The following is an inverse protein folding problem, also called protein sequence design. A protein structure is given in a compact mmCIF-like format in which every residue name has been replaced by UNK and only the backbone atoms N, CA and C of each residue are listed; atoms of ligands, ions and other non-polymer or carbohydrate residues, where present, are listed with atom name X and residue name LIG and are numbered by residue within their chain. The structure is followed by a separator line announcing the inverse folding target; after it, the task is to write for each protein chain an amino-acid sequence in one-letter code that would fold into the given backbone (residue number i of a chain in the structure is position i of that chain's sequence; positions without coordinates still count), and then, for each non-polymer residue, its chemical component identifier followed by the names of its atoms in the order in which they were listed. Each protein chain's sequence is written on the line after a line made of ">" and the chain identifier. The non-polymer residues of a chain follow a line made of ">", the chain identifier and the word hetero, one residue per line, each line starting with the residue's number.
data_IF_002142932245
#
_entry.id   IF_002142932245
#
_cell.length_a   1.000
_cell.length_b   1.000
_cell.length_c   1.000
_cell.angle_alpha   90.00
_cell.angle_beta   90.00
_cell.angle_gamma   90.00
#
_symmetry.space_group_name_H-M   'P 1'
#
loop_
_entity.id
_entity.type
_entity.pdbx_description
1 polymer ?
#
# COMPACT_ATOMS: atom_id res chain seq x y z
N UNK A 1 30.49 -14.84 38.79
CA UNK A 1 29.18 -13.77 38.96
C UNK A 1 28.54 -13.09 38.03
N UNK A 2 28.05 -13.43 36.92
CA UNK A 2 28.04 -12.26 35.56
C UNK A 2 26.52 -11.72 35.83
N UNK A 3 27.07 -10.19 35.72
CA UNK A 3 25.79 -9.27 35.76
C UNK A 3 25.48 -9.03 34.29
N UNK A 4 24.22 -9.57 33.67
CA UNK A 4 23.37 -8.92 32.61
C UNK A 4 23.20 -7.62 32.47
N UNK A 5 23.63 -7.05 31.63
CA UNK A 5 23.05 -5.79 31.19
C UNK A 5 22.31 -5.23 30.14
N UNK A 6 21.04 -6.34 30.36
CA UNK A 6 19.76 -5.93 29.27
C UNK A 6 18.71 -5.51 30.32
N UNK A 7 18.60 -3.52 30.17
CA UNK A 7 17.91 -2.83 30.06
C UNK A 7 18.42 -1.77 29.20
N UNK A 8 17.28 -1.26 28.35
CA UNK A 8 16.47 -0.18 28.38
C UNK A 8 15.19 -0.85 27.02
N UNK A 9 14.18 -1.65 26.74
CA UNK A 9 13.51 -1.34 25.99
C UNK A 9 12.39 -0.55 26.05
N UNK A 10 12.68 0.43 24.68
CA UNK A 10 11.24 1.53 24.30
C UNK A 10 10.24 0.89 24.99
N UNK A 11 9.30 1.94 26.24
CA UNK A 11 8.03 2.25 26.03
C UNK A 11 7.32 2.15 24.89
N UNK A 12 6.30 1.53 24.25
CA UNK A 12 5.15 1.47 23.42
C UNK A 12 4.17 1.70 24.14
N UNK A 13 3.72 2.81 24.30
CA UNK A 13 2.58 2.83 25.04
C UNK A 13 1.04 2.25 23.83
N UNK A 14 0.03 1.47 24.70
CA UNK A 14 -0.89 1.22 24.28
C UNK A 14 -2.00 2.54 24.14
N UNK A 15 -3.23 2.22 23.24
CA UNK A 15 -4.11 3.61 22.41
C UNK A 15 -4.77 4.04 23.57
N UNK A 16 -4.64 3.92 25.10
CA UNK A 16 -5.59 4.69 25.98
C UNK A 16 -4.84 5.53 27.11
N UNK A 17 -3.72 5.82 26.66
CA UNK A 17 -3.10 7.03 27.92
C UNK A 17 -3.65 8.53 27.20
N UNK A 18 -4.39 8.88 27.86
CA UNK A 18 -4.79 10.44 27.45
C UNK A 18 -4.03 11.34 28.46
N UNK A 19 -2.94 12.22 28.24
CA UNK A 19 -1.79 13.28 28.83
C UNK A 19 -2.41 14.51 28.28
N UNK A 20 -3.15 15.17 30.15
CA UNK A 20 -3.48 16.22 30.40
C UNK A 20 -2.24 17.46 30.15
N UNK A 21 -1.57 17.73 29.17
CA UNK A 21 -0.67 19.12 29.20
C UNK A 21 -1.54 20.10 30.05
N UNK A 22 -0.90 20.02 31.35
CA UNK A 22 -1.23 21.39 32.33
C UNK A 22 0.30 22.43 31.58
N UNK A 23 0.49 23.26 31.11
CA UNK A 23 1.51 24.18 30.50
C UNK A 23 1.95 24.67 32.03
N UNK A 24 3.28 24.36 32.21
CA UNK A 24 3.49 25.28 33.38
C UNK A 24 4.63 26.55 32.46
N UNK A 25 4.06 27.72 33.29
CA UNK A 25 3.95 28.98 33.27
C UNK A 25 5.49 29.30 32.06
N UNK A 26 5.09 29.51 31.25
CA UNK A 26 5.85 30.95 29.94
C UNK A 26 7.30 30.96 30.09
N UNK A 27 8.42 30.45 29.86
CA UNK A 27 9.88 30.08 29.70
C UNK A 27 9.94 30.85 27.88
N UNK A 28 10.88 32.23 28.17
CA UNK A 28 10.98 32.77 27.04
C UNK A 28 9.80 33.83 26.10
N UNK A 29 10.06 35.37 26.91
CA UNK A 29 9.77 36.53 26.10
C UNK A 29 10.36 37.04 24.50
N UNK A 30 9.77 36.38 23.97
CA UNK A 30 9.64 36.40 22.32
C UNK A 30 8.84 37.46 21.91
N UNK A 31 9.83 38.39 21.35
CA UNK A 31 8.69 39.61 20.81
C UNK A 31 7.91 39.11 19.56
N UNK A 32 6.59 39.18 20.09
CA UNK A 32 5.88 39.30 18.59
C UNK A 32 5.36 40.50 18.30
N UNK A 33 5.70 39.79 16.72
CA UNK A 33 5.29 40.85 15.88
C UNK A 33 3.88 40.31 15.19
N UNK A 34 3.13 41.39 14.97
CA UNK A 34 1.67 41.74 14.77
C UNK A 34 1.24 41.19 13.29
N UNK A 35 0.96 40.05 13.53
CA UNK A 35 0.70 39.00 12.08
C UNK A 35 -0.77 39.79 11.75
N UNK A 36 -1.20 40.82 10.72
CA UNK A 36 -1.96 41.46 9.96
C UNK A 36 -2.73 40.25 9.23
N UNK A 37 -2.11 38.67 9.17
CA UNK A 37 -2.67 38.04 8.66
C UNK A 37 -3.27 37.01 9.32
N UNK A 38 -4.49 36.26 9.39
CA UNK A 38 -5.06 35.12 9.73
C UNK A 38 -4.95 34.22 8.49
N UNK A 39 -4.06 33.26 9.21
CA UNK A 39 -3.60 32.12 8.45
C UNK A 39 -4.88 30.98 8.53
N UNK A 40 -6.02 31.31 9.64
CA UNK A 40 -6.43 30.20 9.86
C UNK A 40 -8.46 30.31 9.52
N UNK A 41 -8.32 31.51 8.86
CA UNK A 41 -9.60 31.92 7.71
C UNK A 41 -9.84 30.92 6.49
N UNK A 42 -9.16 29.85 6.31
CA UNK A 42 -9.75 29.41 5.15
C UNK A 42 -10.11 28.27 5.42
N UNK A 43 -9.66 27.12 6.87
CA UNK A 43 -10.31 25.89 7.22
C UNK A 43 -11.90 26.58 7.96
N UNK A 44 -12.62 27.55 7.93
CA UNK A 44 -13.64 27.69 8.50
C UNK A 44 -14.87 28.02 7.75
N UNK A 45 -14.76 27.29 6.28
CA UNK A 45 -15.78 27.42 5.48
C UNK A 45 -15.63 26.20 4.48
N UNK A 46 -16.61 25.44 4.18
CA UNK A 46 -16.45 24.04 3.61
C UNK A 46 -16.55 24.46 2.28
N UNK A 47 -17.06 25.72 1.60
CA UNK A 47 -16.81 26.04 0.34
C UNK A 47 -15.69 26.58 0.10
N UNK A 48 -15.09 27.32 0.78
CA UNK A 48 -13.89 27.71 0.45
C UNK A 48 -12.68 26.71 0.19
N UNK A 49 -12.38 25.24 1.32
CA UNK A 49 -11.87 23.87 1.32
C UNK A 49 -12.14 23.00 -0.40
N UNK A 50 -13.63 23.56 -0.26
CA UNK A 50 -13.43 22.54 -2.08
C UNK A 50 -13.09 23.27 -2.97
N UNK A 51 -13.29 24.85 -2.81
CA UNK A 51 -12.59 25.80 -4.18
C UNK A 51 -11.14 25.53 -4.02
N UNK A 52 -10.32 25.75 -2.71
CA UNK A 52 -8.80 25.14 -2.91
C UNK A 52 -8.11 23.53 -3.25
N UNK A 53 -9.52 22.99 -3.09
CA UNK A 53 -9.16 21.67 -3.45
C UNK A 53 -9.46 21.57 -4.73
N UNK A 54 -10.03 21.86 -5.07
CA UNK A 54 -10.32 21.76 -7.39
C UNK A 54 -9.26 22.52 -7.47
N UNK A 55 -8.77 23.91 -7.57
CA UNK A 55 -7.72 24.90 -7.73
C UNK A 55 -6.52 24.00 -7.39
N UNK A 56 -6.13 23.05 -6.37
CA UNK A 56 -5.08 22.42 -6.62
C UNK A 56 -4.94 20.93 -7.34
N UNK A 57 -6.19 20.31 -7.77
CA UNK A 57 -6.07 19.39 -8.23
C UNK A 57 -6.15 19.87 -9.79
N UNK A 58 -6.64 20.85 -10.38
CA UNK A 58 -6.21 21.51 -11.56
C UNK A 58 -4.50 22.45 -11.57
N UNK A 59 -3.94 22.52 -10.73
CA UNK A 59 -2.98 22.95 -10.62
C UNK A 59 -3.03 24.63 -11.37
N UNK A 60 -4.28 25.20 -10.85
CA UNK A 60 -4.31 26.80 -11.08
C UNK A 60 -3.47 26.94 -10.00
N UNK A 61 -2.22 27.83 -10.24
CA UNK A 61 -1.51 29.09 -9.27
C UNK A 61 -2.93 30.28 -9.09
N UNK A 62 -3.28 30.63 -7.76
CA UNK A 62 -3.90 31.52 -7.30
C UNK A 62 -3.53 32.44 -7.74
N UNK A 63 -3.64 33.23 -9.34
CA UNK A 63 -3.73 34.60 -9.55
C UNK A 63 -4.11 36.05 -8.36
N UNK A 64 -2.97 36.11 -7.93
CA UNK A 64 -3.40 37.60 -6.92
C UNK A 64 -4.50 38.26 -7.50
N UNK A 65 -5.72 38.19 -7.52
CA UNK A 65 -6.42 39.47 -8.19
C UNK A 65 -6.28 40.89 -7.36
N UNK A 66 -5.45 41.99 -7.05
CA UNK A 66 -5.52 43.15 -6.88
C UNK A 66 -6.39 43.49 -7.27
N UNK A 67 -7.63 43.90 -6.11
CA UNK A 67 -8.48 44.87 -6.17
C UNK A 67 -8.34 45.83 -6.87
N UNK A 68 -8.32 46.72 -8.00
CA UNK A 68 -7.99 47.70 -8.27
C UNK A 68 -9.31 48.57 -8.80
N UNK A 69 -9.73 49.39 -8.13
CA UNK A 69 -11.00 49.92 -8.91
C UNK A 69 -10.81 50.93 -10.34
N UNK A 70 -11.81 50.58 -11.48
CA UNK A 70 -11.80 51.72 -12.24
C UNK A 70 -11.07 51.62 -13.73
N UNK A 71 -12.57 51.65 -14.55
CA UNK A 71 -11.91 52.39 -15.98
C UNK A 71 -11.86 51.11 -17.14
N UNK A 72 -13.30 51.26 -17.97
CA UNK A 72 -13.73 51.01 -19.22
C UNK A 72 -12.65 50.05 -19.73
N UNK A 73 -13.41 49.54 -21.39
CA UNK A 73 -12.73 48.22 -22.06
C UNK A 73 -12.03 49.04 -23.66
N UNK A 74 -11.10 48.10 -23.95
CA UNK A 74 -10.75 48.45 -25.60
C UNK A 74 -9.96 49.46 -25.84
N UNK A 75 -9.57 49.60 -27.43
CA UNK A 75 -9.06 48.03 -27.94
C UNK A 75 -7.43 48.31 -28.72
N UNK A 76 -7.45 46.77 -29.45
CA UNK A 76 -6.28 46.66 -30.62
C UNK A 76 -5.02 46.86 -30.80
N UNK A 77 -4.06 45.87 -30.93
CA UNK A 77 -3.74 44.93 -31.83
C UNK A 77 -2.20 45.85 -32.31
N UNK A 78 -1.36 45.16 -33.41
CA UNK A 78 -1.69 44.19 -34.31
C UNK A 78 -0.07 43.08 -34.89
N UNK A 79 -0.66 42.00 -35.55
CA UNK A 79 0.22 41.57 -36.70
C UNK A 79 1.15 40.34 -36.39
N UNK A 80 0.47 39.26 -37.19
CA UNK A 80 1.48 38.03 -37.37
C UNK A 80 0.24 37.33 -38.29
N UNK A 81 0.42 36.53 -39.60
CA UNK A 81 -0.06 36.93 -40.84
C UNK A 81 -1.04 35.73 -40.63
N UNK A 82 -2.25 35.45 -41.38
CA UNK A 82 -3.45 34.46 -42.01
C UNK A 82 -2.61 33.94 -43.23
N UNK A 83 -2.69 32.95 -43.24
CA UNK A 83 -2.82 31.52 -44.33
C UNK A 83 -4.24 31.26 -44.49
N UNK A 84 -4.70 31.96 -45.35
CA UNK A 84 -5.82 31.13 -45.60
C UNK A 84 -5.77 30.48 -46.90
N UNK A 85 -5.68 29.01 -46.67
CA UNK A 85 -6.22 28.14 -47.23
C UNK A 85 -5.63 26.75 -47.17
N UNK A 86 -6.15 26.10 -46.61
CA UNK A 86 -6.04 24.18 -46.73
C UNK A 86 -5.65 23.71 -45.86
N UNK A 87 -5.83 23.24 -44.62
CA UNK A 87 -6.14 22.24 -43.81
C UNK A 87 -6.74 21.97 -42.77
N UNK A 88 -7.55 22.52 -42.75
CA UNK A 88 -8.64 21.81 -41.65
C UNK A 88 -9.64 20.58 -42.56
N UNK A 89 -9.13 19.65 -42.41
CA UNK A 89 -9.42 17.78 -42.56
C UNK A 89 -8.62 17.22 -41.45
N UNK A 90 -7.40 17.05 -41.30
CA UNK A 90 -6.46 16.60 -40.61
C UNK A 90 -6.16 16.89 -38.85
N UNK A 91 -6.81 17.48 -37.93
CA UNK A 91 -6.64 18.18 -37.27
C UNK A 91 -8.23 17.48 -36.59
N UNK A 92 -9.03 16.03 -37.03
CA UNK A 92 -9.88 15.43 -35.95
C UNK A 92 -9.52 13.89 -35.99
N UNK A 93 -8.29 13.43 -36.55
CA UNK A 93 -7.84 11.96 -36.67
C UNK A 93 -7.55 11.47 -35.46
N UNK A 94 -8.44 11.33 -34.02
CA UNK A 94 -8.09 10.97 -32.91
C UNK A 94 -7.04 9.48 -33.08
N UNK A 95 -6.87 8.95 -34.10
CA UNK A 95 -6.23 7.82 -34.09
C UNK A 95 -4.62 8.01 -34.24
N UNK A 96 -4.28 9.30 -35.20
CA UNK A 96 -3.11 9.99 -35.42
C UNK A 96 -2.30 10.88 -34.20
N UNK A 97 -3.08 11.35 -33.59
CA UNK A 97 -2.66 12.19 -32.30
C UNK A 97 -2.25 11.39 -31.17
N UNK A 98 -3.43 9.71 -31.15
CA UNK A 98 -3.03 8.74 -29.82
C UNK A 98 -1.67 8.13 -30.49
N UNK A 99 -1.46 7.87 -31.81
CA UNK A 99 -0.32 7.12 -32.10
C UNK A 99 0.73 8.08 -31.95
N UNK A 100 0.83 9.10 -32.22
CA UNK A 100 1.74 10.38 -32.23
C UNK A 100 2.44 10.53 -30.59
N UNK A 101 1.01 10.12 -29.69
CA UNK A 101 1.50 10.13 -28.11
C UNK A 101 2.09 9.07 -27.79
N UNK A 102 2.24 7.86 -28.68
CA UNK A 102 2.32 6.89 -28.03
C UNK A 102 3.15 6.50 -28.64
N UNK A 103 3.93 6.97 -29.68
CA UNK A 103 5.50 7.23 -30.12
C UNK A 103 6.31 8.43 -29.44
N UNK A 104 5.92 9.29 -28.88
CA UNK A 104 6.73 9.99 -27.75
C UNK A 104 6.39 9.28 -26.37
N UNK A 105 5.55 8.49 -25.85
CA UNK A 105 5.98 7.89 -24.64
C UNK A 105 7.45 6.99 -24.63
N UNK A 106 6.74 6.13 -26.14
CA UNK A 106 7.96 5.33 -26.41
C UNK A 106 9.44 5.96 -26.58
N UNK A 107 9.58 6.74 -27.04
CA UNK A 107 11.00 7.60 -27.70
C UNK A 107 11.39 8.31 -25.50
N UNK A 108 10.45 8.91 -25.05
CA UNK A 108 10.91 8.81 -23.70
C UNK A 108 11.57 7.90 -23.04
N UNK A 109 10.53 6.82 -22.80
CA UNK A 109 11.18 5.31 -22.58
C UNK A 109 12.27 4.79 -22.83
N UNK A 110 12.79 5.36 -24.54
CA UNK A 110 14.01 4.72 -24.33
C UNK A 110 15.05 5.68 -24.14
N UNK A 111 15.10 6.67 -23.98
CA UNK A 111 15.80 7.68 -23.35
C UNK A 111 16.06 7.63 -22.03
N UNK A 112 15.11 7.66 -21.13
CA UNK A 112 14.80 7.15 -19.80
C UNK A 112 15.75 5.75 -19.69
N UNK A 113 15.70 4.59 -20.19
CA UNK A 113 16.08 3.16 -20.33
C UNK A 113 17.85 3.32 -20.86
N UNK A 114 18.52 4.44 -21.80
CA UNK A 114 19.66 4.74 -22.39
C UNK A 114 20.39 5.28 -20.88
N UNK A 115 19.55 6.60 -20.61
CA UNK A 115 20.21 6.61 -18.97
C UNK A 115 20.05 5.94 -17.92
N UNK A 116 19.53 5.01 -18.16
CA UNK A 116 19.66 4.33 -16.50
C UNK A 116 20.48 3.09 -17.28
N UNK A 117 20.53 2.38 -18.13
CA UNK A 117 22.17 1.73 -18.18
C UNK A 117 23.66 2.80 -18.30
N UNK A 118 23.60 3.46 -18.98
CA UNK A 118 24.70 4.53 -17.83
C UNK A 118 24.81 4.45 -17.00
N UNK A 119 23.99 4.77 -16.30
CA UNK A 119 24.12 5.03 -14.48
C UNK A 119 24.00 3.66 -13.57
N UNK A 120 23.83 2.64 -14.52
CA UNK A 120 24.15 1.32 -14.26
C UNK A 120 25.69 0.34 -14.31
N UNK A 121 26.10 1.72 -14.97
CA UNK A 121 28.01 1.23 -15.75
C UNK A 121 28.38 2.13 -14.95
N UNK A 122 28.02 3.31 -14.52
CA UNK A 122 29.14 4.26 -13.68
C UNK A 122 28.67 3.29 -12.17
N UNK A 123 27.69 3.02 -11.79
CA UNK A 123 27.50 2.44 -10.26
C UNK A 123 28.30 1.04 -10.42
N UNK A 124 28.52 0.64 -11.21
CA UNK A 124 29.54 -1.12 -11.53
C UNK A 124 31.17 -0.52 -11.45
N UNK A 125 30.85 0.49 -12.33
CA UNK A 125 32.70 1.05 -11.89
C UNK A 125 33.08 1.55 -10.51
N UNK A 126 31.54 2.63 -9.51
CA UNK A 126 32.51 2.52 -8.36
C UNK A 126 32.60 1.44 -7.64
N UNK A 127 32.02 0.65 -7.53
CA UNK A 127 31.57 -0.44 -6.55
C UNK A 127 32.77 -1.35 -6.82
N UNK A 128 33.46 -1.50 -8.03
CA UNK A 128 34.80 -2.25 -8.14
C UNK A 128 35.70 -1.31 -7.74
N UNK A 129 35.94 -0.42 -7.90
CA UNK A 129 37.05 0.60 -7.34
C UNK A 129 36.95 0.75 -5.56
N UNK A 130 35.86 1.09 -5.18
CA UNK A 130 35.50 0.28 -3.78
C UNK A 130 35.83 -0.90 -3.61
N UNK A 131 35.92 -1.97 -3.70
CA UNK A 131 36.15 -2.75 -4.01
C UNK A 131 37.76 -3.89 -3.47
N UNK A 132 38.25 -2.44 -4.80
CA UNK A 132 39.51 -2.55 -4.79
C UNK A 132 40.35 -2.38 -3.90
N UNK A 133 39.68 -1.10 -3.34
CA UNK A 133 40.48 -0.07 -1.95
C UNK A 133 40.37 -0.80 -1.09
N UNK A 134 38.88 -1.78 -0.59
CA UNK A 134 38.75 -2.27 0.49
C UNK A 134 39.87 -3.21 0.56
N UNK A 135 40.41 -4.30 -0.35
CA UNK A 135 40.82 -5.28 -0.18
C UNK A 135 42.73 -4.76 -0.31
N UNK A 136 42.61 -3.38 -0.45
CA UNK A 136 43.89 -3.26 -0.36
C UNK A 136 44.11 -2.69 0.84
N UNK A 137 43.32 -2.14 1.97
CA UNK A 137 42.80 -1.78 3.48
C UNK A 137 43.33 -3.29 3.75
N UNK A 138 41.90 -4.02 3.70
CA UNK A 138 42.55 -5.33 4.12
C UNK A 138 43.73 -6.19 4.57
N UNK A 139 44.48 -5.77 3.14
CA UNK A 139 45.98 -6.19 2.61
C UNK A 139 47.05 -5.56 4.07
N UNK A 140 46.82 -4.62 4.03
CA UNK A 140 47.92 -3.33 4.53
C UNK A 140 47.01 -3.41 6.54
N UNK A 141 46.44 -3.66 7.06
CA UNK A 141 45.47 -4.26 8.19
C UNK A 141 46.30 -5.53 8.39
N UNK A 142 46.22 -6.69 7.70
CA UNK A 142 46.55 -7.97 7.73
C UNK A 142 48.39 -7.87 7.94
N UNK A 143 49.02 -7.15 7.34
CA UNK A 143 50.50 -6.85 7.49
C UNK A 143 50.74 -6.15 8.58
N UNK A 144 50.07 -5.31 9.15
CA UNK A 144 50.55 -4.28 10.35
C UNK A 144 50.30 -4.74 11.65
N UNK A 145 49.51 -6.00 11.77
CA UNK A 145 48.64 -6.15 13.27
C UNK A 145 49.30 -7.60 13.33
N UNK A 146 49.63 -7.89 13.66
CA UNK A 146 49.83 -9.14 14.77
C UNK A 146 50.10 -9.25 16.48
N UNK A 147 48.70 -10.02 16.81
CA UNK A 147 48.85 -9.84 18.19
C UNK A 147 50.17 -10.36 19.48
N UNK A 148 50.82 -11.33 18.39
CA UNK A 148 52.28 -11.17 19.31
C UNK A 148 53.20 -10.04 19.00
N UNK A 149 53.20 -9.92 17.90
CA UNK A 149 53.62 -8.21 18.24
C UNK A 149 53.93 -7.04 19.00
N UNK A 150 51.87 -6.98 19.17
CA UNK A 150 51.20 -6.23 20.38
C UNK A 150 52.00 -6.82 21.64
N UNK A 151 52.17 -8.35 22.00
CA UNK A 151 52.58 -8.28 23.33
C UNK A 151 54.15 -8.12 23.48
N UNK A 152 54.66 -8.46 22.10
CA UNK A 152 56.15 -8.60 22.49
C UNK A 152 56.81 -6.75 22.25
N UNK A 153 55.62 -5.76 22.11
CA UNK A 153 55.90 -4.66 22.41
C UNK A 153 55.83 -3.87 23.63
N UNK A 154 54.71 -4.68 23.70
CA UNK A 154 54.09 -4.12 25.64
C UNK A 154 55.43 -4.67 26.52
N UNK A 155 56.00 -6.08 26.23
CA UNK A 155 57.12 -6.54 27.11
C UNK A 155 58.64 -5.83 26.61
N UNK A 156 59.03 -5.54 25.65
CA UNK A 156 59.70 -3.90 25.11
C UNK A 156 59.72 -2.81 25.93
N UNK A 157 58.12 -2.15 26.02
CA UNK A 157 58.10 -1.12 26.84
C UNK A 157 58.41 -1.20 28.32
N UNK A 158 57.94 -2.13 28.52
CA UNK A 158 58.09 -2.87 30.27
C UNK A 158 59.52 -2.67 30.39
N UNK A 159 60.42 -3.31 29.58
CA UNK A 159 62.38 -3.83 29.76
C UNK A 159 62.27 -2.66 30.07
N UNK A 160 62.28 -1.82 28.93
CA UNK A 160 62.83 -0.26 28.88
C UNK A 160 62.11 0.62 30.06
N UNK A 161 61.31 0.77 30.60
CA UNK A 161 60.82 1.50 31.99
C UNK A 161 61.50 1.02 32.78
N UNK A 162 61.73 -0.32 33.22
CA UNK A 162 62.50 -1.59 33.85
C UNK A 162 63.90 -0.81 34.35
N UNK A 163 64.73 -0.09 32.88
CA UNK A 163 65.72 -0.33 32.63
C UNK A 163 66.31 1.49 33.01
N UNK A 164 65.48 2.02 33.19
CA UNK A 164 65.40 3.53 33.52
C UNK A 164 65.69 4.27 32.20
N UNK A 165 65.57 3.55 31.17
CA UNK A 165 65.74 4.22 29.79
C UNK A 165 64.93 4.99 28.76
N UNK A 166 63.85 5.22 29.41
CA UNK A 166 62.47 5.90 29.12
C UNK A 166 62.03 6.80 30.57
N UNK A 167 61.27 7.98 30.24
CA UNK A 167 60.87 8.74 30.99
C UNK A 167 59.58 7.97 31.41
N UNK A 168 59.10 7.69 33.14
CA UNK A 168 57.40 7.60 33.39
C UNK A 168 56.51 8.18 32.42
N UNK A 169 56.73 9.52 31.94
CA UNK A 169 55.67 10.29 30.74
C UNK A 169 55.73 9.40 29.59
N UNK A 170 56.74 8.95 28.64
CA UNK A 170 57.23 8.22 27.71
C UNK A 170 56.09 6.76 27.54
N UNK A 171 56.55 6.09 28.97
CA UNK A 171 56.01 5.05 29.20
C UNK A 171 54.61 5.15 29.28
N UNK A 172 53.93 5.77 30.24
CA UNK A 172 52.96 6.19 30.11
C UNK A 172 52.04 6.87 28.38
N UNK A 173 52.48 7.73 27.68
CA UNK A 173 52.45 7.70 26.19
C UNK A 173 52.78 7.05 25.34
N UNK A 174 53.46 5.54 25.31
CA UNK A 174 53.66 4.44 24.74
C UNK A 174 52.47 3.50 24.92
N UNK A 175 52.00 3.15 26.29
CA UNK A 175 51.19 1.93 26.75
C UNK A 175 49.81 2.83 26.11
N UNK A 176 49.34 4.06 25.99
CA UNK A 176 48.12 4.83 25.73
C UNK A 176 48.17 4.68 24.40
N UNK A 177 49.40 4.75 23.57
CA UNK A 177 49.42 4.50 22.40
C UNK A 177 48.74 3.08 22.17
N UNK A 178 49.34 2.04 22.43
CA UNK A 178 49.47 0.78 21.88
C UNK A 178 48.10 0.45 22.71
N UNK A 179 47.50 0.66 23.61
CA UNK A 179 45.99 0.42 24.00
C UNK A 179 45.00 1.06 23.18
N UNK A 180 45.22 2.10 22.64
CA UNK A 180 44.29 2.68 21.27
C UNK A 180 44.11 1.79 20.49
N UNK A 181 45.90 1.49 19.80
CA UNK A 181 45.45 0.47 18.78
C UNK A 181 45.06 -0.68 18.96
N UNK A 182 45.43 -1.60 19.96
CA UNK A 182 44.25 -2.79 20.87
C UNK A 182 42.92 -2.22 20.51
N UNK A 183 42.63 -1.14 20.71
CA UNK A 183 40.81 -0.61 20.96
C UNK A 183 40.26 -0.77 19.59
N UNK A 184 41.28 -0.04 18.87
CA UNK A 184 41.34 0.30 17.45
C UNK A 184 40.64 -1.46 16.22
N UNK A 185 41.84 -2.28 16.92
CA UNK A 185 41.37 -3.63 16.25
C UNK A 185 40.32 -4.23 16.96
N UNK A 186 39.63 -4.04 18.03
CA UNK A 186 38.80 -4.60 18.22
C UNK A 186 36.99 -4.29 18.05
N UNK A 187 37.52 -3.10 18.08
CA UNK A 187 36.62 -2.10 16.82
C UNK A 187 36.08 -2.96 15.24
N UNK A 188 37.64 -3.12 14.98
CA UNK A 188 37.37 -3.61 13.70
C UNK A 188 36.81 -5.39 13.42
N UNK A 189 37.32 -6.25 14.72
CA UNK A 189 36.59 -7.53 14.58
C UNK A 189 35.20 -7.29 14.81
N UNK A 190 35.04 -6.66 15.28
CA UNK A 190 33.57 -6.11 15.65
C UNK A 190 32.45 -5.70 14.01
N UNK A 191 33.07 -4.80 13.50
CA UNK A 191 32.92 -3.96 12.50
C UNK A 191 33.00 -5.53 11.37
N UNK A 192 33.75 -6.41 11.58
CA UNK A 192 33.85 -7.20 10.27
C UNK A 192 32.61 -8.68 11.16
N UNK A 193 32.19 -8.60 12.05
CA UNK A 193 31.21 -9.89 12.56
C UNK A 193 29.99 -8.81 12.04
N UNK A 194 29.88 -7.60 12.48
CA UNK A 194 28.58 -6.27 11.68
C UNK A 194 28.36 -6.84 10.84
N UNK A 195 29.29 -6.31 9.43
CA UNK A 195 29.15 -6.85 7.99
C UNK A 195 29.01 -8.09 7.74
N UNK A 196 29.19 -9.27 8.18
CA UNK A 196 28.59 -10.68 7.85
C UNK A 196 27.79 -10.67 8.98
N UNK A 197 27.12 -10.01 9.60
CA UNK A 197 25.88 -10.42 10.03
C UNK A 197 24.85 -9.43 8.55
N UNK A 198 25.28 -8.42 8.49
CA UNK A 198 24.71 -7.47 7.09
C UNK A 198 24.12 -8.43 5.91
N UNK A 199 24.97 -9.08 5.58
CA UNK A 199 25.43 -9.59 4.48
C UNK A 199 24.61 -11.01 4.49
N UNK A 200 24.10 -12.03 6.01
CA UNK A 200 23.53 -12.56 6.20
C UNK A 200 21.79 -12.17 6.26
N UNK A 201 21.81 -10.93 6.50
CA UNK A 201 20.53 -10.57 6.67
C UNK A 201 20.10 -9.64 4.77
N UNK A 202 21.06 -9.07 4.57
CA UNK A 202 21.00 -9.01 3.48
C UNK A 202 20.66 -10.82 1.94
N UNK A 203 20.97 -11.40 2.45
CA UNK A 203 20.95 -12.59 1.66
C UNK A 203 19.49 -13.23 1.74
N UNK A 204 19.14 -12.85 3.16
CA UNK A 204 17.61 -13.32 3.69
C UNK A 204 16.71 -12.56 2.88
N UNK A 205 17.21 -11.15 2.99
CA UNK A 205 16.39 -10.19 2.62
C UNK A 205 16.41 -10.58 0.98
N UNK A 206 17.12 -10.90 0.31
CA UNK A 206 17.51 -11.03 -1.19
C UNK A 206 16.34 -12.96 -1.06
N UNK A 207 16.31 -13.53 -0.37
CA UNK A 207 16.19 -15.06 -0.45
C UNK A 207 14.34 -14.75 -0.30
N UNK A 208 14.17 -13.57 0.52
CA UNK A 208 12.69 -13.46 0.71
C UNK A 208 12.13 -13.21 -0.63
N UNK A 209 11.74 -14.07 -1.53
CA UNK A 209 11.05 -14.02 -2.72
C UNK A 209 10.53 -12.54 -2.79
N UNK A 210 10.72 -11.72 -3.74
CA UNK A 210 9.12 -11.18 -4.09
C UNK A 210 7.82 -12.14 -4.79
N UNK A 211 7.14 -11.84 -4.26
CA UNK A 211 5.85 -12.96 -4.41
C UNK A 211 5.52 -12.93 -5.59
N UNK A 212 5.69 -11.68 -6.59
CA UNK A 212 5.91 -11.29 -8.13
C UNK A 212 6.88 -12.39 -8.83
N UNK A 213 7.63 -13.43 -8.00
CA UNK A 213 8.92 -13.89 -9.24
C UNK A 213 8.34 -15.79 -8.88
N UNK A 214 7.83 -16.06 -8.23
CA UNK A 214 7.23 -17.53 -7.72
C UNK A 214 6.72 -17.51 -9.30
N UNK A 215 7.36 -18.60 -10.61
CA UNK A 215 6.62 -18.79 -11.45
C UNK A 215 5.28 -19.44 -11.14
N UNK A 216 4.04 -19.06 -11.12
CA UNK A 216 2.54 -19.84 -10.57
C UNK A 216 2.79 -20.98 -12.45
N UNK A 217 3.33 -22.05 -12.12
CA UNK A 217 3.16 -22.80 -13.67
C UNK A 217 1.77 -23.23 -13.00
N UNK A 218 0.85 -22.76 -14.40
CA UNK A 218 -0.50 -23.07 -13.94
C UNK A 218 -0.46 -24.52 -14.02
N UNK A 219 -1.53 -24.76 -12.40
CA UNK A 219 -1.52 -26.27 -11.74
C UNK A 219 -2.33 -26.97 -12.98
N UNK A 220 -1.09 -27.90 -13.63
CA UNK A 220 -2.15 -28.74 -14.61
C UNK A 220 -2.78 -30.00 -13.00
N UNK A 221 -3.90 -29.63 -12.82
CA UNK A 221 -4.87 -29.91 -12.45
C UNK A 221 -5.33 -31.44 -13.13
N UNK A 222 -4.68 -32.74 -13.06
CA UNK A 222 -5.46 -34.06 -13.82
C UNK A 222 -6.71 -33.68 -14.07
N UNK A 223 -7.44 -32.70 -12.77
CA UNK A 223 -9.08 -32.60 -12.65
C UNK A 223 -9.67 -32.27 -13.92
N UNK A 224 -8.44 -31.50 -14.89
CA UNK A 224 -9.46 -30.83 -15.95
C UNK A 224 -9.67 -32.24 -17.06
N UNK A 225 -8.83 -32.81 -16.85
CA UNK A 225 -9.09 -33.93 -18.19
C UNK A 225 -10.23 -34.95 -17.31
N UNK A 226 -10.68 -35.01 -16.36
CA UNK A 226 -11.21 -36.17 -15.03
C UNK A 226 -12.87 -35.31 -15.46
N UNK A 227 -12.81 -34.38 -15.12
CA UNK A 227 -13.79 -33.34 -15.11
C UNK A 227 -14.82 -33.34 -16.28
N UNK A 228 -13.75 -32.95 -17.53
CA UNK A 228 -14.25 -33.19 -18.81
C UNK A 228 -14.80 -34.16 -19.36
N UNK A 229 -14.18 -35.38 -19.09
CA UNK A 229 -14.62 -37.16 -19.25
C UNK A 229 -15.40 -37.42 -18.28
N UNK A 230 -16.25 -36.62 -16.76
CA UNK A 230 -17.10 -36.72 -16.05
C UNK A 230 -18.38 -36.06 -16.44
N UNK A 231 -18.36 -34.77 -17.51
CA UNK A 231 -19.30 -34.20 -17.81
C UNK A 231 -19.17 -34.45 -19.26
N UNK A 232 -18.55 -34.97 -19.94
CA UNK A 232 -19.08 -36.31 -21.16
C UNK A 232 -20.02 -37.28 -20.55
N UNK A 233 -19.22 -38.01 -19.86
CA UNK A 233 -19.76 -39.39 -19.46
C UNK A 233 -21.92 -38.60 -18.52
N UNK A 234 -21.80 -37.65 -18.47
CA UNK A 234 -22.91 -37.25 -17.62
C UNK A 234 -23.61 -36.38 -18.90
N UNK A 235 -23.40 -36.01 -20.08
CA UNK A 235 -23.99 -35.76 -21.11
C UNK A 235 -24.28 -36.87 -21.79
N UNK A 236 -24.11 -37.98 -22.18
CA UNK A 236 -24.65 -39.18 -22.44
C UNK A 236 -25.84 -39.51 -21.77
N UNK A 237 -25.54 -39.78 -20.18
CA UNK A 237 -26.57 -40.26 -19.57
C UNK A 237 -27.82 -39.41 -19.82
N UNK A 238 -27.44 -38.15 -19.55
CA UNK A 238 -29.04 -37.20 -19.95
C UNK A 238 -29.46 -37.46 -21.12
N UNK A 239 -28.40 -37.76 -22.28
CA UNK A 239 -29.05 -38.07 -23.81
C UNK A 239 -29.66 -39.41 -23.67
N UNK A 240 -29.23 -40.30 -23.11
CA UNK A 240 -29.94 -41.64 -22.85
C UNK A 240 -31.36 -41.63 -22.13
N UNK A 241 -31.01 -40.72 -20.91
CA UNK A 241 -32.59 -40.75 -20.35
C UNK A 241 -33.57 -39.47 -21.29
N UNK A 242 -33.24 -38.80 -21.81
CA UNK A 242 -33.89 -38.01 -23.04
C UNK A 242 -34.83 -39.03 -23.81
N UNK A 243 -33.81 -40.32 -24.77
CA UNK A 243 -34.65 -40.57 -25.22
C UNK A 243 -35.10 -41.62 -24.65
N UNK A 244 -34.90 -42.29 -23.20
CA UNK A 244 -35.94 -42.85 -22.74
C UNK A 244 -37.30 -42.28 -22.65
N UNK A 245 -37.38 -40.85 -22.31
CA UNK A 245 -38.29 -40.39 -21.97
C UNK A 245 -38.95 -40.02 -23.48
N UNK A 246 -38.56 -40.16 -24.20
CA UNK A 246 -38.89 -39.71 -25.25
C UNK A 246 -39.98 -41.14 -25.93
N UNK A 247 -38.66 -42.16 -25.34
CA UNK A 247 -40.03 -43.47 -26.02
C UNK A 247 -40.96 -43.84 -25.10
N UNK A 248 -41.37 -43.12 -23.72
CA UNK A 248 -42.04 -43.37 -22.80
C UNK A 248 -42.88 -42.42 -23.25
N UNK A 249 -42.88 -41.51 -23.73
CA UNK A 249 -44.01 -40.50 -24.41
C UNK A 249 -44.17 -40.70 -25.46
N UNK A 250 -43.45 -41.72 -26.73
CA UNK A 250 -43.92 -42.31 -27.35
C UNK A 250 -44.83 -43.36 -27.39
N UNK A 251 -44.68 -44.23 -26.18
CA UNK A 251 -45.31 -45.04 -26.23
C UNK A 251 -46.77 -45.24 -25.22
N UNK A 252 -46.90 -43.57 -25.40
CA UNK A 252 -48.05 -43.25 -24.30
C UNK A 252 -49.08 -42.48 -25.20
N UNK A 253 -48.19 -41.88 -26.38
CA UNK A 253 -48.84 -41.18 -27.47
C UNK A 253 -49.68 -42.34 -28.33
N UNK A 254 -49.01 -43.57 -28.38
CA UNK A 254 -49.35 -44.98 -29.05
C UNK A 254 -50.19 -45.57 -28.17
N UNK A 255 -50.29 -45.60 -27.14
CA UNK A 255 -51.36 -45.91 -26.28
C UNK A 255 -52.66 -44.88 -26.47
N UNK A 256 -52.69 -43.77 -26.32
CA UNK A 256 -53.68 -42.67 -26.41
C UNK A 256 -53.79 -42.59 -28.20
N UNK A 257 -53.28 -43.55 -28.66
CA UNK A 257 -53.35 -42.82 -30.36
C UNK A 257 -54.32 -43.98 -31.18
N UNK A 258 -54.68 -45.45 -30.17
CA UNK A 258 -55.29 -46.26 -30.68
C UNK A 258 -56.68 -46.26 -30.18
N UNK A 259 -57.72 -45.22 -30.84
CA UNK A 259 -59.09 -44.96 -30.31
C UNK A 259 -59.82 -44.19 -31.20
N UNK A 260 -59.56 -43.97 -32.50
CA UNK A 260 -60.08 -42.71 -33.55
C UNK A 260 -60.30 -43.09 -34.80
N UNK A 261 -61.31 -43.32 -35.18
CA UNK A 261 -61.93 -43.07 -36.66
C UNK A 261 -62.27 -44.65 -37.14
N UNK A 262 -63.62 -44.72 -37.55
CA UNK A 262 -64.35 -45.86 -38.27
C UNK A 262 -65.56 -45.95 -37.89
N UNK A 263 -66.27 -45.35 -38.10
CA UNK A 263 -67.86 -45.27 -38.43
C UNK A 263 -68.68 -44.51 -38.80
N UNK A 264 -68.98 -44.49 -39.65
CA UNK A 264 -69.96 -43.36 -40.68
C UNK A 264 -71.17 -44.19 -40.71
N UNK A 265 -72.46 -43.38 -40.78
CA UNK A 265 -73.66 -43.63 -41.44
C UNK A 265 -74.76 -43.95 -40.31
N UNK A 266 -75.75 -42.82 -40.49
CA UNK A 266 -76.27 -42.44 -41.33
C UNK A 266 -78.01 -42.41 -41.77
N UNK A 267 -78.42 -41.98 -41.33
CA UNK A 267 -80.55 -41.91 -41.46
C UNK A 267 -81.12 -42.45 -40.13
N UNK A 268 -82.38 -41.54 -40.01
CA UNK A 268 -83.34 -40.79 -40.36
C UNK A 268 -84.44 -41.64 -40.55
N UNK A 269 -85.74 -40.91 -39.81
CA UNK A 269 -86.76 -41.57 -40.01
C UNK A 269 -87.37 -42.41 -38.45
N UNK A 270 -88.04 -41.66 -37.85
CA UNK A 270 -89.68 -41.52 -38.36
C UNK A 270 -90.58 -42.64 -38.44
N UNK A 271 -91.98 -42.22 -37.49
CA UNK A 271 -92.88 -43.26 -37.25
C UNK A 271 -93.60 -43.43 -35.85
N UNK A 272 -94.63 -42.97 -35.95
CA UNK A 272 -94.87 -43.39 -34.70
C UNK A 272 -96.11 -44.08 -34.25
N UNK A 273 -96.40 -44.97 -33.20
CA UNK A 273 -97.65 -45.60 -32.64
C UNK A 273 -97.83 -46.16 -31.52
N UNK A 274 -98.69 -45.42 -30.69
CA UNK A 274 -99.62 -46.13 -29.32
C UNK A 274 -100.66 -46.74 -30.40
N UNK A 275 -101.20 -47.65 -29.36
CA UNK A 275 -101.16 -48.22 -28.43
C UNK A 275 -101.15 -49.51 -27.80
N UNK A 276 -101.04 -50.65 -26.86
CA UNK A 276 -102.20 -51.59 -27.01
C UNK A 276 -102.15 -53.12 -25.64
N UNK A 277 -102.85 -52.74 -24.65
CA UNK A 277 -102.85 -54.03 -24.04
C UNK A 277 -102.33 -54.42 -22.42
N UNK A 278 -103.05 -53.58 -21.49
CA UNK A 278 -103.80 -54.14 -21.15
C UNK A 278 -103.47 -55.54 -20.53
N UNK A 279 -103.09 -55.43 -18.86
CA UNK A 279 -103.60 -56.56 -17.97
C UNK A 279 -105.15 -56.98 -17.86
N UNK A 280 -105.64 -57.90 -17.35
CA UNK A 280 -104.95 -59.18 -16.95
C UNK A 280 -105.36 -60.65 -17.73
N UNK A 281 -104.56 -61.88 -17.52
CA UNK A 281 -105.60 -62.79 -18.14
C UNK A 281 -104.25 -64.02 -17.50
N UNK A 282 -104.81 -64.78 -16.08
CA UNK A 282 -104.55 -65.89 -15.98
C UNK A 282 -103.31 -66.71 -16.43
N UNK A 283 -102.43 -66.12 -15.30
CA UNK A 283 -101.29 -67.38 -15.54
C UNK A 283 -101.70 -69.03 -15.70
N UNK A 284 -101.52 -69.70 -16.83
CA UNK A 284 -100.97 -71.06 -16.90
C UNK A 284 -99.24 -71.38 -16.36
N UNK A 285 -99.40 -71.47 -15.10
CA UNK A 285 -98.06 -72.27 -14.81
C UNK A 285 -97.42 -73.30 -15.70
N UNK A 286 -96.33 -72.78 -16.53
CA UNK A 286 -95.40 -73.93 -17.36
C UNK A 286 -94.73 -73.97 -16.67
N UNK A 287 -94.39 -75.40 -16.01
CA UNK A 287 -93.22 -75.70 -15.00
C UNK A 287 -92.02 -75.94 -15.99
N UNK A 288 -91.45 -75.46 -17.15
CA UNK A 288 -90.41 -75.76 -17.86
C UNK A 288 -90.05 -74.25 -17.70
N UNK A 289 -90.72 -73.48 -18.22
CA UNK A 289 -90.50 -71.94 -18.47
C UNK A 289 -90.44 -71.43 -17.27
N UNK A 290 -90.63 -71.60 -16.33
CA UNK A 290 -91.11 -71.15 -14.99
C UNK A 290 -89.63 -71.28 -14.07
N UNK A 291 -89.60 -72.75 -14.25
CA UNK A 291 -88.16 -72.92 -13.43
C UNK A 291 -86.87 -72.45 -14.40
N UNK A 292 -86.87 -72.30 -15.70
CA UNK A 292 -85.94 -71.28 -16.14
C UNK A 292 -85.61 -70.50 -16.07
N UNK A 293 -86.96 -69.74 -15.67
CA UNK A 293 -86.99 -68.14 -15.61
C UNK A 293 -86.59 -68.39 -14.12
N UNK A 294 -86.86 -68.92 -13.03
CA UNK A 294 -86.34 -69.26 -11.78
C UNK A 294 -84.66 -69.02 -11.51
N UNK A 295 -84.25 -70.03 -12.35
CA UNK A 295 -83.17 -70.23 -12.25
C UNK A 295 -82.19 -69.24 -12.96
N UNK A 296 -82.32 -68.84 -14.05
CA UNK A 296 -82.10 -67.09 -14.18
C UNK A 296 -81.77 -65.88 -13.15
N UNK A 297 -82.90 -65.59 -12.16
CA UNK A 297 -83.08 -64.93 -11.02
C UNK A 297 -82.10 -65.47 -10.54
N UNK A 298 -81.91 -66.72 -9.78
CA UNK A 298 -81.05 -67.35 -8.51
C UNK A 298 -79.80 -67.24 -8.97
N UNK A 299 -79.36 -67.24 -10.53
CA UNK A 299 -77.91 -66.76 -11.34
C UNK A 299 -77.47 -65.51 -11.20
N UNK A 300 -78.76 -64.35 -11.31
CA UNK A 300 -78.62 -63.03 -11.26
C UNK A 300 -78.34 -62.44 -10.34
N UNK A 301 -78.90 -63.20 -8.73
CA UNK A 301 -78.58 -62.85 -7.56
C UNK A 301 -77.40 -63.28 -7.37
N UNK A 302 -77.12 -64.34 -7.83
CA UNK A 302 -75.56 -64.50 -7.42
C UNK A 302 -74.48 -64.16 -8.23
N UNK A 303 -74.53 -63.46 -9.05
CA UNK A 303 -73.50 -62.84 -9.84
C UNK A 303 -74.24 -61.69 -9.12
N UNK A 304 -74.89 -60.84 -8.69
CA UNK A 304 -75.01 -59.67 -8.38
C UNK A 304 -74.48 -59.85 -6.63
N UNK A 305 -74.63 -60.67 -5.91
CA UNK A 305 -73.75 -61.29 -4.54
C UNK A 305 -71.96 -60.62 -4.47
N UNK A 306 -71.73 -61.28 -6.38
CA UNK A 306 -70.38 -61.44 -6.34
C UNK A 306 -69.96 -60.14 -6.57
N UNK A 307 -70.72 -58.99 -7.48
CA UNK A 307 -70.16 -57.75 -7.40
C UNK A 307 -70.63 -56.74 -6.33
N UNK A 308 -71.32 -57.46 -5.29
CA UNK A 308 -71.38 -56.39 -4.10
C UNK A 308 -69.96 -57.00 -3.48
N UNK A 309 -69.57 -57.89 -3.14
CA UNK A 309 -68.21 -58.05 -2.57
C UNK A 309 -66.99 -57.53 -3.51
N UNK A 310 -67.41 -57.96 -4.56
CA UNK A 310 -65.67 -57.00 -5.71
C UNK A 310 -66.20 -55.15 -5.65
N UNK A 311 -67.25 -54.68 -5.08
CA UNK A 311 -67.85 -53.62 -4.43
C UNK A 311 -67.26 -53.20 -3.13
N UNK A 312 -67.06 -54.01 -2.24
CA UNK A 312 -67.03 -53.98 -0.73
C UNK A 312 -65.21 -54.39 -1.15
N UNK A 313 -64.22 -55.07 -1.39
CA UNK A 313 -63.04 -55.39 -1.36
C UNK A 313 -62.60 -53.72 -2.40
N UNK A 314 -63.00 -53.12 -3.27
CA UNK A 314 -62.52 -52.24 -4.05
C UNK A 314 -62.93 -51.00 -3.23
N UNK A 315 -63.60 -50.24 -2.36
CA UNK A 315 -64.07 -49.53 -1.22
C UNK A 315 -62.87 -49.37 -0.77
N UNK A 316 -62.16 -50.93 0.22
CA UNK A 316 -61.19 -50.89 1.17
C UNK A 316 -60.26 -50.53 0.75
N UNK A 317 -60.04 -50.76 -1.13
CA UNK A 317 -58.32 -50.79 -1.48
C UNK A 317 -58.52 -49.09 -1.99
N UNK A 318 -60.01 -48.42 -1.85
CA UNK A 318 -60.11 -46.63 -2.20
C UNK A 318 -59.65 -46.21 -0.56
N UNK A 319 -59.92 -46.51 0.40
CA UNK A 319 -60.05 -46.47 1.73
C UNK A 319 -58.26 -46.25 1.80
N UNK A 320 -57.56 -47.51 1.54
CA UNK A 320 -55.90 -47.35 2.16
C UNK A 320 -55.12 -46.46 0.85
N UNK A 321 -55.71 -46.38 -0.29
CA UNK A 321 -55.19 -45.58 -1.17
C UNK A 321 -55.23 -43.78 -0.87
N UNK A 322 -56.46 -43.63 -0.19
CA UNK A 322 -56.97 -42.38 0.01
C UNK A 322 -56.08 -42.05 1.66
N UNK A 323 -55.85 -42.81 2.33
CA UNK A 323 -54.93 -42.69 3.53
C UNK A 323 -53.40 -42.44 2.86
N UNK A 324 -52.84 -43.30 2.31
CA UNK A 324 -51.39 -42.88 1.57
C UNK A 324 -51.39 -42.04 1.34
N UNK A 325 -52.41 -41.39 0.26
CA UNK A 325 -52.56 -39.98 -0.49
C UNK A 325 -52.24 -38.97 0.76
N UNK A 326 -53.07 -39.09 1.62
CA UNK A 326 -52.88 -38.36 2.80
C UNK A 326 -51.49 -38.54 3.49
N UNK A 327 -50.66 -39.74 3.71
CA UNK A 327 -49.73 -39.47 4.17
C UNK A 327 -48.99 -38.78 3.34
N UNK A 328 -48.98 -39.56 1.99
CA UNK A 328 -47.93 -38.56 1.34
C UNK A 328 -47.86 -36.75 1.20
N UNK A 329 -49.27 -36.84 1.39
CA UNK A 329 -49.05 -35.33 1.26
C UNK A 329 -48.65 -34.55 2.70
N UNK A 330 -48.89 -35.30 3.79
CA UNK A 330 -47.90 -34.59 5.10
C UNK A 330 -46.39 -34.85 4.55
N UNK A 331 -45.76 -35.88 4.43
CA UNK A 331 -44.52 -35.79 4.16
C UNK A 331 -44.28 -34.81 3.07
N UNK A 332 -44.57 -34.42 2.42
CA UNK A 332 -44.14 -33.59 0.82
C UNK A 332 -43.86 -32.12 1.61
N UNK A 333 -45.24 -31.86 2.62
CA UNK A 333 -45.05 -30.53 3.21
C UNK A 333 -44.23 -30.65 4.48
N UNK A 334 -43.61 -31.48 4.90
CA UNK A 334 -42.62 -31.64 6.00
C UNK A 334 -41.43 -31.41 4.77
N UNK A 335 -41.62 -31.82 3.70
CA UNK A 335 -39.60 -32.07 2.93
C UNK A 335 -39.90 -30.61 2.52
N UNK A 336 -40.65 -29.91 1.93
CA UNK A 336 -41.27 -28.55 1.48
C UNK A 336 -40.64 -27.90 2.77
N UNK A 337 -41.07 -27.47 3.62
CA UNK A 337 -40.85 -26.99 4.87
C UNK A 337 -39.12 -26.63 5.38
N UNK A 338 -38.66 -28.20 5.47
CA UNK A 338 -37.04 -28.45 5.59
C UNK A 338 -36.32 -27.78 4.52
N UNK A 339 -37.08 -27.94 3.51
CA UNK A 339 -35.85 -27.36 1.83
C UNK A 339 -36.08 -25.99 1.89
N UNK A 340 -37.12 -25.38 2.49
CA UNK A 340 -37.23 -23.51 2.69
C UNK A 340 -36.76 -23.57 4.05
N UNK A 341 -36.62 -24.44 4.99
CA UNK A 341 -35.78 -23.72 5.95
C UNK A 341 -33.99 -23.68 5.39
N UNK A 342 -33.85 -24.94 5.09
CA UNK A 342 -32.08 -24.71 4.46
C UNK A 342 -31.51 -23.98 3.51
N UNK A 343 -33.00 -23.30 2.49
CA UNK A 343 -32.60 -22.35 2.07
C UNK A 343 -32.41 -21.07 2.48
N UNK A 344 -33.14 -20.73 3.19
CA UNK A 344 -33.17 -19.55 4.54
C UNK A 344 -31.84 -19.49 4.74
N UNK A 345 -31.49 -20.75 5.65
CA UNK A 345 -30.09 -20.98 6.20
C UNK A 345 -28.84 -21.09 5.19
N UNK A 346 -28.82 -21.22 3.59
CA UNK A 346 -27.34 -21.22 3.00
C UNK A 346 -27.66 -19.94 2.60
N UNK A 347 -28.41 -18.98 2.24
CA UNK A 347 -28.64 -17.29 2.08
C UNK A 347 -28.00 -16.95 2.93
N UNK A 348 -28.57 -16.68 4.47
CA UNK A 348 -27.97 -16.05 5.77
C UNK A 348 -26.20 -16.69 5.33
N UNK A 349 -25.74 -17.83 5.21
CA UNK A 349 -24.23 -17.54 5.48
C UNK A 349 -24.09 -17.31 4.17
N UNK A 350 -24.74 -17.22 2.74
CA UNK A 350 -23.98 -16.09 1.99
C UNK A 350 -23.72 -15.05 2.19
N UNK A 351 -25.13 -14.18 2.83
CA UNK A 351 -24.83 -12.65 3.46
C UNK A 351 -23.63 -12.61 4.36
N UNK A 352 -23.67 -13.66 5.04
CA UNK A 352 -22.38 -13.38 6.46
C UNK A 352 -21.31 -13.54 5.84
N UNK A 353 -20.83 -14.60 5.05
CA UNK A 353 -20.10 -14.72 3.94
C UNK A 353 -19.33 -13.30 3.14
N UNK A 354 -20.36 -12.75 2.89
CA UNK A 354 -19.90 -11.25 1.86
C UNK A 354 -19.68 -10.19 2.87
N UNK A 355 -20.52 -10.16 3.87
CA UNK A 355 -19.79 -9.15 4.59
C UNK A 355 -18.71 -9.59 5.20
N UNK A 356 -17.89 -10.35 5.28
CA UNK A 356 -16.95 -10.74 5.80
C UNK A 356 -15.73 -10.04 4.84
N UNK A 357 -15.86 -10.51 3.34
CA UNK A 357 -15.26 -10.02 2.53
C UNK A 357 -15.21 -8.70 2.43
N UNK A 358 -16.60 -8.10 2.32
CA UNK A 358 -16.37 -6.64 2.22
C UNK A 358 -15.37 -6.19 3.66
N UNK A 359 -15.43 -6.84 4.79
CA UNK A 359 -14.47 -6.25 5.90
C UNK A 359 -13.51 -6.47 5.62
N UNK A 360 -12.90 -7.70 5.11
CA UNK A 360 -11.15 -7.79 4.72
C UNK A 360 -10.97 -6.77 4.06
N UNK A 361 -12.21 -6.29 2.61
CA UNK A 361 -11.11 -5.83 1.68
C UNK A 361 -10.84 -4.46 2.37
N UNK A 362 -11.81 -3.70 2.70
CA UNK A 362 -11.80 -2.13 3.68
C UNK A 362 -10.58 -2.39 4.42
N UNK A 363 -10.54 -3.38 5.23
CA UNK A 363 -9.15 -3.31 5.87
C UNK A 363 -7.97 -3.25 5.37
N UNK A 364 -7.78 -4.23 4.13
CA UNK A 364 -6.55 -4.48 3.05
C UNK A 364 -6.13 -2.49 2.69
N UNK A 365 -7.47 -2.34 1.99
CA UNK A 365 -7.36 -1.04 1.56
C UNK A 365 -6.66 0.04 2.56
N UNK A 366 -7.51 0.25 3.78
CA UNK A 366 -6.69 0.71 4.94
C UNK A 366 -5.36 0.33 5.26
N UNK A 367 -5.02 -0.44 5.10
CA UNK A 367 -3.56 -0.95 5.49
C UNK A 367 -2.62 -0.39 4.20
N UNK A 368 -2.88 0.15 2.95
CA UNK A 368 -2.27 0.14 1.89
C UNK A 368 -2.53 1.91 2.26
N UNK A 369 -3.24 2.36 2.90
CA UNK A 369 -3.33 4.22 2.74
C UNK A 369 -2.65 4.52 3.95
N UNK A 370 -2.69 3.97 5.04
CA UNK A 370 -1.69 3.98 6.27
C UNK A 370 -0.01 3.70 5.59
N UNK A 371 0.05 2.54 5.03
CA UNK A 371 1.55 2.10 4.55
C UNK A 371 1.90 3.56 3.32
N UNK A 372 1.30 3.97 2.60
CA UNK A 372 1.55 5.27 1.65
C UNK A 372 2.03 6.36 2.61
N UNK A 373 0.66 6.86 3.74
CA UNK A 373 1.43 7.76 4.51
C UNK A 373 2.87 7.61 5.31
N UNK A 374 2.97 6.40 5.86
CA UNK A 374 4.41 6.05 6.59
C UNK A 374 5.31 6.46 5.92
N UNK A 375 5.11 6.04 4.34
CA UNK A 375 6.07 6.04 3.39
C UNK A 375 6.45 7.56 3.08
N UNK A 376 5.31 8.48 3.11
CA UNK A 376 5.58 9.56 3.17
C UNK A 376 6.43 10.52 4.29
N UNK A 377 6.23 10.41 5.20
CA UNK A 377 6.62 10.69 6.38
C UNK A 377 7.77 10.09 6.24
N UNK A 378 8.22 9.27 6.03
CA UNK A 378 9.44 8.42 6.09
C UNK A 378 10.69 9.42 5.05
N UNK A 379 10.31 9.65 4.11
CA UNK A 379 10.99 10.34 2.93
C UNK A 379 11.09 12.03 3.72
N UNK A 380 9.68 12.67 3.95
CA UNK A 380 10.33 14.17 4.82
C UNK A 380 10.96 14.14 5.50
N UNK A 381 11.43 13.20 6.80
CA UNK A 381 12.31 12.63 7.84
C UNK A 381 13.41 12.70 7.10
N UNK A 382 13.82 11.80 6.00
CA UNK A 382 15.10 11.68 5.20
C UNK A 382 15.20 13.59 4.83
N UNK A 383 14.61 13.90 3.99
CA UNK A 383 14.60 15.17 3.31
C UNK A 383 15.17 16.14 5.12
N UNK A 384 14.54 16.16 5.89
CA UNK A 384 14.84 16.97 7.13
C UNK A 384 16.26 16.33 7.72
N UNK A 385 16.24 14.97 7.62
CA UNK A 385 17.51 14.71 8.30
C UNK A 385 19.05 15.35 7.34
N UNK A 386 18.94 15.26 5.77
CA UNK A 386 19.63 16.15 5.02
C UNK A 386 20.07 17.37 5.58
N UNK A 387 18.83 18.17 5.49
CA UNK A 387 18.72 19.24 5.78
C UNK A 387 19.59 19.54 7.50
N UNK A 388 19.51 19.21 8.18
CA UNK A 388 19.81 19.32 9.42
C UNK A 388 21.87 18.93 9.58
N UNK A 389 22.31 17.65 8.58
CA UNK A 389 23.79 17.52 8.53
C UNK A 389 24.22 18.69 7.81
N UNK A 390 23.97 19.30 6.85
CA UNK A 390 24.30 20.51 6.09
C UNK A 390 23.87 21.56 7.07
N UNK A 391 23.27 21.74 8.30
CA UNK A 391 23.16 23.14 9.10
C UNK A 391 24.35 22.75 10.51
N UNK A 392 24.63 21.85 10.33
CA UNK A 392 25.58 21.02 11.48
C UNK A 392 26.98 21.37 10.50
N UNK A 393 27.02 21.10 9.66
CA UNK A 393 28.26 21.36 9.02
C UNK A 393 28.40 22.98 8.36
N UNK A 394 28.14 23.95 8.32
CA UNK A 394 27.99 24.91 8.38
C UNK A 394 28.15 25.27 9.70
N UNK A 395 27.72 25.25 10.95
CA UNK A 395 27.91 25.52 11.76
C UNK A 395 29.64 25.26 12.65
N UNK A 396 29.42 23.97 12.14
CA UNK A 396 31.38 23.72 12.06
C UNK A 396 32.59 24.18 11.95
N UNK A 397 31.95 24.45 10.42
CA UNK A 397 33.09 25.77 9.89
C UNK A 397 33.16 26.93 10.33
N UNK A 398 31.83 27.45 10.73
CA UNK A 398 31.85 28.72 11.07
C UNK A 398 32.51 28.81 12.26
N UNK A 399 32.16 27.72 13.47
CA UNK A 399 32.92 27.26 14.78
C UNK A 399 34.37 27.59 14.52
N UNK A 400 35.08 26.89 13.62
CA UNK A 400 36.59 26.91 13.26
C UNK A 400 36.74 28.27 12.84
N UNK A 401 36.31 29.23 11.61
CA UNK A 401 36.68 30.43 11.58
C UNK A 401 36.29 31.58 12.77
N UNK A 402 34.96 31.45 13.89
CA UNK A 402 35.35 31.76 15.09
C UNK A 402 36.94 31.92 16.19
N UNK A 403 36.72 30.27 16.06
CA UNK A 403 38.31 30.29 16.79
C UNK A 403 39.63 30.69 16.21
N UNK A 404 39.97 30.82 15.11
CA UNK A 404 40.71 31.44 14.36
C UNK A 404 40.80 32.83 14.80
N UNK A 405 39.71 33.39 14.30
CA UNK A 405 39.57 35.01 14.76
C UNK A 405 39.84 35.13 16.54
N UNK A 406 39.39 34.57 17.41
CA UNK A 406 39.71 34.54 18.60
C UNK A 406 41.13 34.20 18.94
N UNK A 407 41.74 33.39 18.30
CA UNK A 407 43.42 33.17 18.20
C UNK A 407 44.13 34.41 18.20
N UNK A 408 43.48 35.22 16.87
CA UNK A 408 44.63 36.13 16.50
C UNK A 408 43.64 37.77 17.36
N UNK A 409 43.22 37.76 17.56
CA UNK A 409 42.51 38.59 18.63
C UNK A 409 43.42 38.48 19.82
N UNK A 410 43.55 37.50 20.81
CA UNK A 410 44.62 37.17 21.07
C UNK A 410 45.32 37.79 21.67
N UNK A 411 46.33 37.21 19.96
CA UNK A 411 47.98 37.85 19.31
C UNK A 411 47.62 39.50 20.12
N UNK A 412 46.78 39.90 19.21
CA UNK A 412 46.58 41.11 19.32
C UNK A 412 46.81 41.82 20.29
N UNK A 413 45.71 41.65 21.41
CA UNK A 413 45.84 41.69 22.82
C UNK A 413 47.25 41.75 23.61
N UNK A 414 48.03 40.62 23.28
CA UNK A 414 49.57 40.31 23.89
C UNK A 414 50.06 41.64 23.05
N UNK A 415 50.41 41.61 21.89
CA UNK A 415 51.10 42.83 21.24
C UNK A 415 50.75 44.21 21.62
N UNK A 416 49.29 44.55 21.98
CA UNK A 416 49.01 45.82 22.42
C UNK A 416 49.73 45.83 23.73
N UNK A 417 49.78 44.84 24.86
CA UNK A 417 50.11 45.06 26.47
C UNK A 417 51.53 45.29 26.39
N UNK A 418 51.86 44.52 24.69
CA UNK A 418 53.60 44.61 25.13
C UNK A 418 54.09 46.46 24.59
N UNK A 419 53.26 46.85 23.54
CA UNK A 419 53.26 48.02 23.93
C UNK A 419 53.25 49.06 24.08
N UNK A 420 51.92 48.82 25.29
CA UNK A 420 51.94 49.28 26.48
C UNK A 420 52.87 49.67 27.22
N UNK A 421 53.51 48.89 27.82
CA UNK A 421 54.98 48.88 28.23
C UNK A 421 55.76 48.97 27.92
N UNK A 422 55.86 49.24 26.41
CA UNK A 422 57.61 49.94 26.02
C UNK A 422 57.25 51.53 26.16
N UNK A 423 56.14 51.74 25.81
CA UNK A 423 55.31 53.09 25.86
C UNK A 423 55.80 53.82 27.29
N UNK A 424 54.86 52.86 28.24
CA UNK A 424 55.36 53.78 29.60
C UNK A 424 57.10 53.51 29.62
N UNK A 425 57.89 52.51 29.34
CA UNK A 425 59.31 52.82 29.78
C UNK A 425 59.92 53.58 29.12
N UNK A 426 59.26 54.45 27.72
CA UNK A 426 60.08 55.25 26.86
C UNK A 426 59.59 57.36 27.58
N UNK A 427 58.35 56.90 27.67
CA UNK A 427 57.63 57.78 29.19
C UNK A 427 58.26 58.26 30.16
N UNK A 428 58.72 56.81 30.69
CA UNK A 428 59.29 57.51 31.97
C UNK A 428 61.23 57.89 31.82
N UNK A 429 61.53 57.34 30.72
CA UNK A 429 62.95 57.92 30.44
C UNK A 429 62.80 59.46 29.80
N UNK A 430 61.67 59.72 28.99
CA UNK A 430 61.68 60.73 28.44
C UNK A 430 61.43 61.75 29.70
N UNK A 431 60.94 61.62 30.76
CA UNK A 431 60.31 62.30 32.14
C UNK A 431 62.05 62.46 32.90
N UNK A 432 62.80 60.85 33.11
CA UNK A 432 64.02 61.26 33.51
C UNK A 432 64.67 62.07 32.96
N UNK A 433 65.33 62.31 31.41
CA UNK A 433 65.89 63.33 30.57
C UNK A 433 65.81 64.46 30.78
N UNK A 434 64.18 64.92 30.93
CA UNK A 434 63.58 66.35 31.19
C UNK A 434 64.02 66.70 32.75
N UNK A 435 64.20 65.81 33.80
CA UNK A 435 64.45 65.82 34.82
C UNK A 435 65.67 66.22 35.17
N UNK A 436 66.78 65.65 34.62
CA UNK A 436 68.39 66.03 34.50
C UNK A 436 68.48 67.03 34.05
N UNK A 437 67.52 67.70 33.53
CA UNK A 437 68.18 69.18 32.86
C UNK A 437 68.49 69.45 31.34
N UNK A 438 67.99 68.19 30.73
CA UNK A 438 68.62 68.27 29.11
C UNK A 438 67.03 68.88 28.52
N UNK A 439 66.77 70.29 28.37
CA UNK A 439 65.75 70.66 27.68
C UNK A 439 65.67 70.80 26.36
N UNK A 440 66.45 70.13 25.32
CA UNK A 440 65.91 70.28 24.30
C UNK A 440 64.51 70.45 23.59
N UNK A 441 63.96 69.71 24.26
CA UNK A 441 62.47 69.51 23.56
C UNK A 441 61.61 70.24 24.44
N UNK A 442 61.77 71.63 25.01
CA UNK A 442 60.75 72.30 25.23
C UNK A 442 60.10 73.23 24.71
N UNK A 443 61.11 73.11 23.20
CA UNK A 443 60.56 73.80 21.93
C UNK A 443 60.52 72.79 20.95
N UNK A 444 58.84 72.58 21.26
CA UNK A 444 58.16 71.80 19.77
C UNK A 444 57.97 72.77 19.19
N UNK A 445 57.60 73.44 17.88
CA UNK A 445 57.15 74.43 16.89
C UNK A 445 55.22 73.96 16.94
N UNK A 446 54.57 75.19 16.79
CA UNK A 446 53.14 75.31 17.42
C UNK A 446 52.52 74.11 16.60
N UNK A 447 52.90 73.82 15.21
CA UNK A 447 52.25 73.02 13.91
C UNK A 447 52.50 72.03 13.62
N UNK A 448 52.09 71.16 14.41
CA UNK A 448 51.84 69.18 13.90
C UNK A 448 50.08 68.80 14.57
N UNK A 449 49.70 70.04 14.44
CA UNK A 449 48.01 69.49 14.81
C UNK A 449 47.27 69.32 13.54
N UNK A 450 46.71 67.95 13.07
CA UNK A 450 45.75 67.67 11.99
C UNK A 450 46.11 68.38 10.41
N UNK A 451 46.91 67.42 9.78
CA UNK A 451 46.60 67.02 8.65
C UNK A 451 46.55 65.60 8.41
N UNK A 452 45.18 64.85 8.08
CA UNK A 452 44.72 63.95 7.45
C UNK A 452 43.62 63.19 7.38
N UNK A 453 42.73 63.98 7.36
CA UNK A 453 41.06 63.62 6.67
C UNK A 453 41.11 64.67 5.60
N UNK A 454 41.64 64.06 4.18
CA UNK A 454 40.71 64.72 2.91
C UNK A 454 40.72 63.47 1.97
N UNK A 455 39.35 62.75 2.07
CA UNK A 455 38.93 62.41 0.80
C UNK A 455 39.31 63.12 -0.18
N UNK A 456 39.19 62.48 -1.77
CA UNK A 456 38.73 63.07 -2.56
C UNK A 456 37.78 61.68 -3.30
N UNK A 457 36.51 61.92 -3.14
CA UNK A 457 35.30 61.09 -4.13
C UNK A 457 36.45 61.14 -5.77
N UNK A 458 36.92 59.59 -6.25
CA UNK A 458 36.70 59.63 -8.15
C UNK A 458 36.03 58.55 -8.12
N UNK A 459 35.05 58.82 -9.49
CA UNK A 459 34.42 57.62 -10.13
C UNK A 459 35.03 56.94 -10.84
N UNK A 460 34.49 56.06 -10.99
CA UNK A 460 34.77 55.13 -12.23
C UNK A 460 35.86 54.78 -13.48
N UNK A 461 35.97 53.82 -13.33
CA UNK A 461 36.52 53.07 -14.70
C UNK A 461 36.36 51.63 -14.55
N UNK A 462 35.66 50.24 -15.06
CA UNK A 462 35.69 50.07 -16.58
C UNK A 462 36.61 49.03 -16.87
N UNK A 463 36.16 47.98 -16.51
CA UNK A 463 36.73 46.73 -17.58
C UNK A 463 36.04 45.21 -16.30
#
# INVERSE_FOLDING_TARGET
>A
MAFSTQKEFFHVPFTNETYEFECIDACVKLKSYPSTIDDRSWSASEDRKSQFVADLVACNSPIKKARDEGGRPTPRSPLGPEDEYGSNLVVGDSLINAADDTIGRMQELMIKNNMLQRKLADSDDKLRTANEESDEIRRIMDQRYDPAKSKALRKKIQELADADKITPQDEKELNDLQAAIDDMNKAHDILEAENANLKRLIDKQSKRCKMDSIPIDPERSQDIPYLQGKIDDLGKEVALLREFEDNVLKRCAKKCGSGGGGGAGGGGGGGGGAPGGAAPGKGSFSPDRDAANIQKILSDRDALRKKCKELEELGDKVNELEQKANEAECLTSSLEGNLQQQSQCMQQLQCEMQDMQCYYENEVDKAKGNEEILKCRCNQMKQELVAAKCAVQRAQCQQMEIDVLRNELRKRDIAINAYDCQYQQLMMKAKMFKSAGYRFLDDLPPDCSESCVDEPDEEEEGN
#
